data_IF_930130647136
#
_entry.id   IF_930130647136
#
_cell.length_a   1.000
_cell.length_b   1.000
_cell.length_c   1.000
_cell.angle_alpha   90.00
_cell.angle_beta   90.00
_cell.angle_gamma   90.00
#
_symmetry.space_group_name_H-M   'P 1'
#
loop_
_entity.id
_entity.type
_entity.pdbx_description
1 polymer ?
#
# COMPACT_ATOMS: atom_id res chain seq x y z
N UNK A 1 -10.40 27.89 -36.01
CA UNK A 1 -9.93 26.20 -36.04
C UNK A 1 -11.28 25.65 -35.18
N UNK A 2 -10.89 25.88 -33.51
CA UNK A 2 -11.09 25.09 -32.40
C UNK A 2 -12.79 24.44 -32.48
N UNK A 3 -13.62 25.50 -32.70
CA UNK A 3 -15.26 25.95 -32.57
C UNK A 3 -15.43 25.00 -33.78
N UNK A 4 -15.03 24.92 -34.98
CA UNK A 4 -15.77 24.20 -36.14
C UNK A 4 -14.93 22.74 -35.67
N UNK A 5 -14.22 22.30 -35.34
CA UNK A 5 -13.94 21.22 -35.25
C UNK A 5 -14.88 20.64 -34.19
N UNK A 6 -15.27 21.38 -33.08
CA UNK A 6 -16.16 20.62 -32.11
C UNK A 6 -17.58 20.37 -32.50
N UNK A 7 -17.97 21.65 -33.63
CA UNK A 7 -19.45 21.44 -34.13
C UNK A 7 -19.26 20.31 -35.37
N UNK A 8 -18.54 19.74 -35.88
CA UNK A 8 -18.20 18.68 -36.58
C UNK A 8 -18.68 17.03 -36.21
N UNK A 9 -17.98 17.53 -34.69
CA UNK A 9 -18.11 16.32 -33.88
C UNK A 9 -19.47 16.37 -32.84
N UNK A 10 -20.27 17.16 -33.48
CA UNK A 10 -21.63 16.99 -32.56
C UNK A 10 -22.47 16.01 -33.53
N UNK A 11 -22.51 15.67 -34.95
CA UNK A 11 -23.31 15.28 -36.10
C UNK A 11 -23.67 13.94 -35.23
N UNK A 12 -24.89 13.45 -35.56
CA UNK A 12 -25.20 12.08 -34.85
C UNK A 12 -24.22 10.60 -35.88
N UNK A 13 -24.22 9.63 -35.08
CA UNK A 13 -23.93 8.73 -35.58
C UNK A 13 -24.59 7.81 -36.50
N UNK A 14 -24.11 7.57 -37.86
CA UNK A 14 -24.90 6.66 -38.58
C UNK A 14 -25.80 5.65 -38.34
N UNK A 15 -27.29 5.66 -38.20
CA UNK A 15 -28.16 4.83 -38.20
C UNK A 15 -27.79 4.00 -39.24
N UNK A 16 -28.05 2.46 -39.10
CA UNK A 16 -27.84 1.38 -40.30
C UNK A 16 -28.75 1.62 -41.33
N UNK A 17 -29.15 2.86 -41.48
CA UNK A 17 -29.84 3.11 -43.06
C UNK A 17 -28.90 4.00 -43.32
N UNK A 18 -27.56 4.87 -43.42
CA UNK A 18 -27.36 5.63 -43.89
C UNK A 18 -26.45 6.06 -44.78
N UNK A 19 -26.69 5.82 -45.54
CA UNK A 19 -25.51 6.16 -46.63
C UNK A 19 -24.18 6.95 -46.34
N UNK A 20 -23.50 6.43 -45.63
CA UNK A 20 -22.43 7.20 -45.25
C UNK A 20 -21.66 8.24 -46.27
N UNK A 21 -21.85 9.43 -46.59
CA UNK A 21 -21.01 10.21 -47.23
C UNK A 21 -19.57 10.59 -46.41
N UNK A 22 -18.96 10.07 -47.20
CA UNK A 22 -17.48 10.25 -46.61
C UNK A 22 -16.56 11.22 -46.05
N UNK A 23 -17.03 11.34 -44.69
CA UNK A 23 -16.70 12.58 -43.84
C UNK A 23 -15.86 12.11 -42.61
N UNK A 24 -15.59 10.73 -42.41
CA UNK A 24 -14.85 10.78 -41.22
C UNK A 24 -14.22 9.01 -41.54
N UNK A 25 -12.61 9.19 -42.32
CA UNK A 25 -11.95 8.21 -42.33
C UNK A 25 -11.13 7.19 -41.96
N UNK A 26 -10.52 7.65 -40.44
CA UNK A 26 -9.83 7.26 -39.67
C UNK A 26 -10.39 6.53 -38.71
N UNK A 27 -9.18 5.20 -38.95
CA UNK A 27 -10.16 4.30 -37.88
C UNK A 27 -9.78 4.64 -36.43
N UNK A 28 -8.67 6.08 -35.88
CA UNK A 28 -8.77 6.15 -35.06
C UNK A 28 -9.73 7.22 -34.32
N UNK A 29 -10.48 7.85 -35.27
CA UNK A 29 -11.80 9.00 -35.44
C UNK A 29 -12.68 7.62 -34.75
N UNK A 30 -13.28 6.34 -35.09
CA UNK A 30 -14.26 5.52 -35.04
C UNK A 30 -13.64 4.65 -33.56
N UNK A 31 -12.47 4.71 -33.55
CA UNK A 31 -12.43 4.41 -32.17
C UNK A 31 -12.76 4.88 -31.22
N UNK A 32 -12.09 5.79 -30.83
CA UNK A 32 -12.36 7.06 -30.16
C UNK A 32 -13.90 7.58 -29.77
N UNK A 33 -15.16 7.45 -30.90
CA UNK A 33 -15.86 7.75 -30.37
C UNK A 33 -16.76 6.53 -29.77
N UNK A 34 -16.23 5.36 -30.40
CA UNK A 34 -16.73 3.68 -29.69
C UNK A 34 -15.99 3.81 -28.27
N UNK A 35 -14.88 4.09 -27.91
CA UNK A 35 -14.70 4.48 -26.85
C UNK A 35 -15.53 5.85 -25.70
N UNK A 36 -15.65 7.07 -26.36
CA UNK A 36 -16.71 7.54 -25.58
C UNK A 36 -18.03 7.07 -25.58
N UNK A 37 -18.51 6.57 -26.26
CA UNK A 37 -19.94 6.22 -26.36
C UNK A 37 -19.98 4.96 -25.27
N UNK A 38 -19.17 4.21 -25.51
CA UNK A 38 -18.75 3.12 -24.30
C UNK A 38 -18.65 3.61 -22.65
N UNK A 39 -17.70 4.24 -22.28
CA UNK A 39 -17.72 4.86 -20.99
C UNK A 39 -19.04 6.08 -20.80
N UNK A 40 -19.61 6.81 -22.36
CA UNK A 40 -20.85 7.30 -21.59
C UNK A 40 -22.34 6.33 -20.91
N UNK A 41 -21.71 5.18 -21.55
CA UNK A 41 -22.97 4.27 -21.07
C UNK A 41 -22.44 3.37 -19.74
N UNK A 42 -21.21 3.72 -19.42
CA UNK A 42 -20.84 2.85 -17.96
C UNK A 42 -21.17 4.16 -17.44
N UNK A 43 -20.66 5.16 -17.34
CA UNK A 43 -21.19 6.36 -16.39
C UNK A 43 -22.74 6.56 -16.25
N UNK A 44 -23.10 6.36 -16.94
CA UNK A 44 -24.71 6.16 -17.20
C UNK A 44 -25.27 5.15 -16.41
N UNK A 45 -24.40 3.74 -16.70
CA UNK A 45 -24.74 2.78 -15.65
C UNK A 45 -24.75 2.69 -14.56
N UNK A 46 -23.70 3.29 -14.39
CA UNK A 46 -22.84 4.09 -12.84
C UNK A 46 -23.49 4.76 -12.36
N UNK A 47 -24.09 6.28 -12.70
CA UNK A 47 -24.97 7.05 -12.00
C UNK A 47 -26.16 6.68 -11.32
N UNK A 48 -27.26 5.87 -12.27
CA UNK A 48 -27.93 5.53 -12.17
C UNK A 48 -28.24 3.96 -10.92
N UNK A 49 -27.26 3.54 -10.35
CA UNK A 49 -27.08 2.87 -9.77
C UNK A 49 -26.36 3.42 -8.74
N UNK A 50 -25.81 4.47 -8.74
CA UNK A 50 -25.17 4.87 -7.35
C UNK A 50 -26.30 5.49 -6.29
N UNK A 51 -26.75 4.97 -5.86
CA UNK A 51 -28.03 6.15 -4.94
C UNK A 51 -27.59 6.73 -3.93
N UNK A 52 -27.84 8.07 -3.34
CA UNK A 52 -27.49 8.58 -1.97
C UNK A 52 -27.39 8.17 -0.97
N UNK A 53 -26.15 7.58 -0.62
CA UNK A 53 -25.82 6.31 0.49
C UNK A 53 -25.06 5.32 0.46
N UNK A 54 -24.87 4.59 -0.85
CA UNK A 54 -24.45 3.09 -0.97
C UNK A 54 -23.63 3.97 -2.46
N UNK A 55 -22.70 4.87 -2.45
CA UNK A 55 -22.03 5.08 -3.73
C UNK A 55 -20.61 4.78 -2.99
N UNK A 56 -20.00 3.87 -3.74
CA UNK A 56 -18.63 3.59 -3.50
C UNK A 56 -17.77 4.59 -2.80
N UNK A 57 -16.99 5.20 -2.28
CA UNK A 57 -16.33 6.86 -1.27
C UNK A 57 -15.20 5.67 -1.34
N UNK A 58 -14.13 6.04 -2.56
CA UNK A 58 -13.11 5.62 -2.05
C UNK A 58 -12.13 6.04 -0.90
N UNK A 59 -11.57 5.63 0.11
CA UNK A 59 -11.52 5.68 1.06
C UNK A 59 -10.40 7.05 1.05
N UNK A 60 -10.43 7.78 2.01
CA UNK A 60 -9.27 9.11 1.84
C UNK A 60 -7.67 8.24 1.47
N UNK A 61 -7.02 9.17 0.87
CA UNK A 61 -6.07 8.93 0.28
C UNK A 61 -4.99 8.64 1.63
N UNK A 62 -4.41 7.52 2.32
CA UNK A 62 -3.76 7.67 3.26
C UNK A 62 -2.51 7.85 3.09
N UNK A 63 -2.25 9.48 3.76
CA UNK A 63 -0.70 9.98 3.83
C UNK A 63 0.06 9.10 4.28
N UNK A 64 1.22 8.39 2.90
CA UNK A 64 2.46 7.81 3.40
C UNK A 64 3.02 8.27 4.52
N UNK A 65 3.53 7.54 5.60
CA UNK A 65 4.26 7.70 6.55
C UNK A 65 5.36 8.39 6.32
N UNK A 66 5.86 9.17 6.38
CA UNK A 66 7.36 10.12 6.28
C UNK A 66 7.97 9.86 6.52
N UNK A 67 8.23 9.17 8.11
CA UNK A 67 9.40 8.77 8.28
C UNK A 67 10.04 7.37 7.75
N UNK A 68 8.99 6.88 7.43
CA UNK A 68 9.65 5.77 6.78
C UNK A 68 9.42 5.54 5.24
N UNK A 69 9.09 6.70 4.13
CA UNK A 69 9.53 7.10 3.17
C UNK A 69 10.94 8.02 3.36
N UNK A 70 10.81 8.50 4.00
CA UNK A 70 12.56 8.89 3.95
C UNK A 70 13.46 8.73 4.57
N UNK A 71 13.58 7.25 4.55
CA UNK A 71 14.75 6.11 5.40
C UNK A 71 15.25 5.59 4.30
N UNK A 72 16.78 4.93 4.30
CA UNK A 72 17.43 3.80 3.38
C UNK A 72 16.17 2.93 3.00
N UNK A 73 16.36 2.95 1.49
CA UNK A 73 15.48 2.08 1.12
C UNK A 73 15.75 0.59 1.73
N UNK A 74 16.88 0.21 1.88
CA UNK A 74 17.12 -1.10 2.75
C UNK A 74 16.31 -1.13 4.15
N UNK A 75 16.59 -0.41 4.78
CA UNK A 75 16.03 -0.31 6.17
C UNK A 75 14.80 -0.61 6.03
N UNK A 76 13.74 0.73 5.27
CA UNK A 76 12.37 0.94 4.66
C UNK A 76 11.56 -0.64 4.41
N UNK A 77 12.36 -1.24 3.81
CA UNK A 77 12.23 -2.33 2.91
C UNK A 77 12.16 -3.44 4.45
N UNK A 78 12.88 -3.71 4.89
CA UNK A 78 12.91 -4.52 6.22
C UNK A 78 11.92 -4.41 7.34
N UNK A 79 11.71 -2.55 7.35
CA UNK A 79 10.77 -2.49 8.71
C UNK A 79 9.27 -2.57 7.92
N UNK A 80 8.75 -3.11 6.48
CA UNK A 80 8.01 -3.11 6.00
C UNK A 80 7.61 -4.77 5.97
N UNK A 81 8.77 -5.19 5.65
CA UNK A 81 9.12 -6.68 5.63
C UNK A 81 8.59 -7.29 7.44
N UNK A 82 8.64 -6.70 7.88
CA UNK A 82 8.50 -6.77 9.60
C UNK A 82 7.23 -6.81 9.93
N UNK A 83 6.37 -5.84 9.14
CA UNK A 83 5.02 -4.71 9.80
C UNK A 83 4.58 -6.10 8.92
N UNK A 84 4.36 -6.40 7.58
CA UNK A 84 3.64 -7.49 6.68
C UNK A 84 3.58 -8.64 7.60
N UNK A 85 4.43 -9.16 8.53
CA UNK A 85 4.92 -10.73 8.26
C UNK A 85 5.49 -11.32 7.52
N UNK A 86 6.80 -10.72 6.47
CA UNK A 86 7.18 -11.40 5.43
C UNK A 86 8.32 -11.31 5.61
N UNK A 87 9.21 -10.57 6.54
CA UNK A 87 10.59 -10.77 7.42
C UNK A 87 10.94 -11.97 7.04
N UNK A 88 12.29 -12.11 6.18
CA UNK A 88 13.51 -12.83 5.90
C UNK A 88 13.99 -13.18 7.67
N UNK A 89 13.09 -13.60 8.58
CA UNK A 89 13.73 -13.92 9.55
C UNK A 89 13.43 -15.47 10.09
N UNK A 90 14.16 -16.94 10.97
CA UNK A 90 14.50 -17.41 10.79
C UNK A 90 13.12 -18.36 10.57
N UNK A 91 11.82 -17.73 11.67
CA UNK A 91 10.88 -18.42 11.82
C UNK A 91 9.81 -18.22 10.44
N UNK A 92 9.97 -17.83 9.43
CA UNK A 92 9.12 -17.45 8.21
C UNK A 92 9.92 -17.80 7.62
N UNK A 93 11.27 -18.03 7.47
CA UNK A 93 11.95 -19.03 5.95
C UNK A 93 12.00 -20.34 6.28
N UNK A 94 12.00 -20.78 7.70
CA UNK A 94 11.57 -22.18 8.04
C UNK A 94 9.98 -22.05 7.31
N UNK A 95 8.91 -21.90 7.77
CA UNK A 95 7.70 -21.79 7.69
C UNK A 95 7.40 -21.80 6.16
N UNK A 96 8.07 -20.65 5.51
CA UNK A 96 8.01 -21.19 3.97
C UNK A 96 9.35 -22.13 3.38
N UNK A 97 9.87 -22.61 3.83
CA UNK A 97 11.09 -23.10 2.93
C UNK A 97 11.65 -22.82 2.26
N UNK A 98 12.01 -21.18 2.63
CA UNK A 98 13.21 -20.82 1.93
C UNK A 98 14.42 -21.14 2.25
N UNK A 99 14.97 -20.96 1.32
CA UNK A 99 17.18 -21.43 0.88
C UNK A 99 17.30 -22.07 2.19
N UNK A 100 16.54 -23.41 2.34
CA UNK A 100 17.07 -24.72 3.44
C UNK A 100 17.18 -24.71 4.57
N UNK A 101 16.75 -23.34 4.99
CA UNK A 101 16.64 -23.14 6.21
C UNK A 101 15.27 -24.43 7.38
N UNK A 102 16.11 -25.39 8.12
CA UNK A 102 15.49 -26.09 8.50
C UNK A 102 15.29 -25.82 10.23
N UNK A 103 15.75 -25.31 11.00
CA UNK A 103 15.91 -24.15 12.16
C UNK A 103 15.41 -22.37 12.26
N UNK A 104 14.67 -22.48 13.73
CA UNK A 104 14.10 -21.25 13.51
C UNK A 104 14.84 -20.25 14.45
N UNK A 105 16.01 -20.75 15.22
CA UNK A 105 16.72 -20.26 16.07
C UNK A 105 17.48 -19.06 15.62
N UNK A 106 17.29 -17.93 15.96
CA UNK A 106 18.01 -16.44 16.44
C UNK A 106 18.85 -16.49 15.80
N UNK A 107 19.22 -16.22 14.56
CA UNK A 107 20.62 -15.62 13.61
C UNK A 107 21.77 -14.89 14.98
N UNK A 108 21.69 -14.56 16.08
CA UNK A 108 22.14 -13.89 16.53
C UNK A 108 22.62 -14.21 17.97
N UNK A 109 20.98 -14.50 18.95
CA UNK A 109 21.31 -15.36 20.31
C UNK A 109 21.18 -16.56 20.20
N UNK A 110 21.27 -17.52 18.68
CA UNK A 110 20.95 -19.23 19.34
C UNK A 110 20.23 -19.88 19.86
N UNK A 111 19.70 -19.04 20.40
CA UNK A 111 18.83 -19.31 22.15
C UNK A 111 17.46 -19.82 21.83
N UNK A 112 16.31 -18.44 21.13
CA UNK A 112 14.98 -18.97 21.21
C UNK A 112 14.96 -18.75 19.35
N UNK A 113 13.65 -19.32 19.18
CA UNK A 113 13.44 -18.98 17.41
C UNK A 113 13.27 -17.00 17.37
N UNK A 114 13.82 -17.32 16.05
CA UNK A 114 13.54 -16.02 15.35
C UNK A 114 12.53 -15.23 15.32
N UNK A 115 11.65 -14.37 16.03
CA UNK A 115 10.12 -13.82 16.31
C UNK A 115 10.52 -12.82 15.95
N UNK A 116 9.37 -11.72 15.40
CA UNK A 116 9.24 -10.58 15.72
C UNK A 116 8.67 -10.24 17.19
N UNK A 117 8.49 -11.27 17.67
CA UNK A 117 8.46 -10.50 19.58
C UNK A 117 9.92 -10.89 20.10
N UNK A 118 10.61 -12.02 19.56
CA UNK A 118 11.93 -11.73 20.08
C UNK A 118 12.69 -10.99 19.82
N UNK A 119 13.37 -10.77 18.31
CA UNK A 119 13.88 -9.49 18.33
C UNK A 119 13.37 -8.11 18.87
N UNK A 120 12.51 -7.37 19.24
CA UNK A 120 12.00 -6.31 19.47
C UNK A 120 12.05 -6.47 21.19
N UNK A 121 11.66 -7.41 21.89
CA UNK A 121 11.69 -7.40 23.20
C UNK A 121 12.92 -8.47 24.10
N UNK A 122 13.27 -9.64 23.23
CA UNK A 122 14.09 -10.67 24.33
C UNK A 122 14.96 -10.77 23.53
N UNK A 123 15.68 -10.25 22.41
CA UNK A 123 17.19 -11.06 22.14
C UNK A 123 18.11 -10.44 22.82
N UNK A 124 19.08 -11.05 23.16
CA UNK A 124 20.36 -10.69 24.46
C UNK A 124 21.25 -9.65 23.43
N UNK A 125 21.43 -10.08 22.28
CA UNK A 125 22.28 -8.97 21.44
C UNK A 125 21.74 -8.07 21.21
N UNK A 126 20.37 -7.67 20.92
CA UNK A 126 20.11 -6.06 20.95
C UNK A 126 19.39 -5.56 22.18
N UNK A 127 20.39 -5.49 23.19
CA UNK A 127 20.24 -5.17 24.53
C UNK A 127 19.32 -3.84 24.40
N UNK A 128 20.72 -3.13 24.20
CA UNK A 128 21.03 -2.10 24.06
C UNK A 128 19.88 -0.86 22.82
N UNK A 129 19.95 -1.17 22.16
CA UNK A 129 19.03 -0.90 20.95
C UNK A 129 17.46 -1.13 21.41
N UNK A 130 17.25 -2.14 22.10
CA UNK A 130 15.74 -2.58 22.77
C UNK A 130 14.98 -1.79 24.16
N UNK A 131 16.48 -1.40 24.82
CA UNK A 131 16.47 -0.02 25.71
C UNK A 131 16.01 1.16 25.21
N UNK A 132 17.02 1.68 23.93
CA UNK A 132 16.63 2.90 23.32
C UNK A 132 15.31 3.02 23.18
N UNK A 133 14.88 1.85 21.56
CA UNK A 133 13.31 1.22 21.07
C UNK A 133 12.15 1.46 22.51
N UNK A 134 12.27 1.07 23.64
CA UNK A 134 11.75 0.94 24.66
C UNK A 134 11.14 2.66 25.63
N UNK A 135 12.36 3.29 25.43
CA UNK A 135 12.66 4.49 26.28
C UNK A 135 11.72 5.53 25.31
N UNK A 136 12.12 5.18 23.72
CA UNK A 136 11.35 6.01 22.62
C UNK A 136 9.84 5.67 22.51
N UNK A 137 9.30 4.47 22.72
CA UNK A 137 8.30 4.18 22.61
C UNK A 137 7.62 4.50 23.92
N UNK A 138 7.72 4.56 25.21
CA UNK A 138 7.20 4.72 26.75
C UNK A 138 7.16 6.40 26.41
N UNK A 139 7.88 7.33 25.68
CA UNK A 139 7.61 8.77 25.52
C UNK A 139 6.85 8.86 24.58
N UNK A 140 6.92 8.46 23.71
CA UNK A 140 5.83 8.33 22.60
C UNK A 140 3.97 8.18 22.77
N UNK A 141 3.86 6.94 23.86
CA UNK A 141 3.08 6.40 24.03
C UNK A 141 2.14 7.20 25.55
N UNK A 142 2.76 7.86 26.06
CA UNK A 142 2.48 8.89 26.93
C UNK A 142 1.97 9.91 26.42
N UNK A 143 2.78 10.45 25.49
CA UNK A 143 1.86 11.36 24.60
C UNK A 143 0.68 11.40 23.99
N UNK A 144 0.41 9.85 23.08
CA UNK A 144 -0.23 9.92 21.68
C UNK A 144 -1.42 8.39 21.97
N UNK A 145 -1.09 8.04 23.52
CA UNK A 145 -1.86 6.57 23.76
C UNK A 145 -2.98 6.44 23.71
N UNK A 146 -3.36 5.54 22.38
CA UNK A 146 -3.93 4.25 22.26
C UNK A 146 -3.89 2.91 22.38
N UNK A 147 -3.27 2.30 22.08
CA UNK A 147 -2.60 1.12 22.47
C UNK A 147 -2.76 1.12 23.84
N UNK A 148 -4.08 0.03 24.00
CA UNK A 148 -4.28 -0.16 25.56
C UNK A 148 -3.68 -2.12 25.64
N UNK A 149 -3.42 -2.45 24.64
CA UNK A 149 -3.12 -3.90 24.65
C UNK A 149 -1.75 -4.41 23.49
N UNK A 150 -0.79 -5.16 24.23
CA UNK A 150 0.37 -5.16 23.35
C UNK A 150 -0.12 -5.92 22.66
N UNK A 151 0.53 -5.97 21.03
CA UNK A 151 0.07 -6.74 19.93
C UNK A 151 1.01 -6.09 18.96
N UNK A 152 2.29 -7.57 18.65
CA UNK A 152 3.56 -7.03 17.97
C UNK A 152 2.90 -6.59 16.35
N UNK A 153 1.78 -7.30 15.86
CA UNK A 153 1.12 -6.30 14.80
C UNK A 153 1.19 -5.18 14.86
N UNK A 154 0.10 -4.47 15.75
CA UNK A 154 -0.37 -3.68 16.21
C UNK A 154 0.76 -2.12 16.74
N UNK A 155 2.05 -2.60 17.20
CA UNK A 155 3.41 -1.97 17.28
C UNK A 155 3.73 -1.56 16.20
N UNK A 156 4.04 -2.80 15.26
CA UNK A 156 4.72 -2.24 14.28
C UNK A 156 4.02 -1.36 13.14
N UNK A 157 2.55 -1.70 13.58
CA UNK A 157 2.16 -0.79 12.24
C UNK A 157 1.63 0.46 12.72
N UNK A 158 1.54 1.18 13.97
CA UNK A 158 1.31 2.53 14.49
C UNK A 158 2.79 3.27 13.97
N UNK A 159 2.37 4.40 13.29
CA UNK A 159 3.02 5.21 12.69
C UNK A 159 4.15 6.19 13.87
N UNK A 160 3.37 6.56 15.11
CA UNK A 160 4.28 7.05 15.74
C UNK A 160 5.59 6.79 16.13
N UNK A 161 5.74 5.29 15.83
CA UNK A 161 6.74 4.45 16.56
C UNK A 161 7.77 4.61 15.59
N UNK A 162 7.28 4.66 14.24
CA UNK A 162 8.16 4.37 13.29
C UNK A 162 9.75 5.31 13.25
N UNK A 163 9.66 6.08 13.77
CA UNK A 163 11.61 6.60 14.02
C UNK A 163 12.01 5.99 14.69
N UNK A 164 11.64 5.40 15.84
CA UNK A 164 12.11 4.21 16.58
C UNK A 164 12.58 3.12 16.29
N UNK A 165 11.63 2.91 15.66
CA UNK A 165 11.48 1.07 14.61
C UNK A 165 12.78 1.62 13.77
N UNK A 166 12.51 2.40 12.98
CA UNK A 166 13.97 2.95 11.76
C UNK A 166 15.30 3.03 12.30
N UNK A 167 14.92 3.41 13.85
CA UNK A 167 16.41 3.69 14.41
C UNK A 167 17.08 2.29 14.63
N UNK A 168 16.27 1.13 15.46
CA UNK A 168 16.98 0.29 15.78
C UNK A 168 16.68 -0.84 14.49
N UNK A 169 16.92 -0.21 13.40
CA UNK A 169 16.94 -1.24 12.32
C UNK A 169 18.49 -0.52 11.43
N UNK A 170 19.00 0.31 11.93
CA UNK A 170 20.30 0.82 11.26
C UNK A 170 21.78 -0.07 11.62
N UNK A 171 21.50 -0.96 12.65
CA UNK A 171 22.38 -1.41 13.34
C UNK A 171 22.21 -2.78 12.53
#
# INVERSE_FOLDING_TARGET
ADKAAKEAARRHLPGKDDRVRDSFTSLAFIKRHLTHAKWAASRRWTQKRTTKGNSYVPPKKIQPDPALFSAPKGIASRLMQLRTGHALISTYCKKRHIGGVTDDTCRWCKRYPESREHLFRHCPRWRMERKDLEAAVKKEAKTHSRVKTWNMARFLAEPTFTPALLQFLKD
#
